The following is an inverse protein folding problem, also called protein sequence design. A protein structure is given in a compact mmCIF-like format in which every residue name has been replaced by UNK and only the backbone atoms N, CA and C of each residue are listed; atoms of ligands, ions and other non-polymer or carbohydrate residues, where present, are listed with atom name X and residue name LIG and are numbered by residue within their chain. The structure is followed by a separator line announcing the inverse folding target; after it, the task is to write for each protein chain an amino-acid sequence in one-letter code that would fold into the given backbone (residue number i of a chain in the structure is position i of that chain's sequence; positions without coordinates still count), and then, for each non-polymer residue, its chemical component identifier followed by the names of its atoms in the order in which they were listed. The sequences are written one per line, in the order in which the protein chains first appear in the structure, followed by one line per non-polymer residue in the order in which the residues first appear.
data_IF_958409033692
#
_entry.id   IF_958409033692
#
_cell.length_a   1.000
_cell.length_b   1.000
_cell.length_c   1.000
_cell.angle_alpha   90.00
_cell.angle_beta   90.00
_cell.angle_gamma   90.00
#
_symmetry.space_group_name_H-M   'P 1'
#
loop_
_entity.id
_entity.type
_entity.pdbx_description
1 polymer ?
#
# COMPACT_ATOMS: atom_id res chain seq x y z
N UNK A 1 13.73 -4.47 -43.91
CA UNK A 1 12.68 -4.73 -44.17
C UNK A 1 13.23 -5.93 -44.53
N UNK A 2 12.75 -7.35 -44.16
CA UNK A 2 12.51 -8.63 -44.69
C UNK A 2 12.55 -8.66 -46.44
N UNK A 3 13.40 -9.25 -47.07
CA UNK A 3 12.97 -9.55 -48.27
C UNK A 3 12.05 -10.60 -48.37
N UNK A 4 10.89 -9.70 -49.45
CA UNK A 4 9.72 -10.04 -49.87
C UNK A 4 9.57 -12.04 -50.62
N UNK A 5 9.17 -12.59 -49.36
CA UNK A 5 9.00 -14.12 -49.57
C UNK A 5 10.23 -15.00 -48.54
N UNK A 6 11.08 -13.87 -47.74
CA UNK A 6 11.53 -15.15 -46.70
C UNK A 6 11.13 -14.28 -45.44
N UNK A 7 10.82 -14.89 -44.69
CA UNK A 7 9.79 -14.61 -43.33
C UNK A 7 11.11 -14.53 -42.13
N UNK A 8 11.40 -13.78 -41.75
CA UNK A 8 12.48 -13.16 -40.64
C UNK A 8 12.44 -14.63 -39.52
N UNK A 9 13.52 -15.76 -39.71
CA UNK A 9 13.04 -16.60 -38.47
C UNK A 9 12.72 -16.71 -37.25
N UNK A 10 13.09 -15.49 -36.87
CA UNK A 10 12.42 -14.57 -35.51
C UNK A 10 10.87 -15.28 -35.13
N UNK A 11 10.36 -14.91 -36.68
CA UNK A 11 8.91 -14.89 -36.50
C UNK A 11 8.02 -15.93 -37.58
N UNK A 12 9.06 -16.88 -37.85
CA UNK A 12 8.17 -18.39 -38.03
C UNK A 12 8.03 -19.17 -37.32
N UNK A 13 6.75 -19.41 -36.81
CA UNK A 13 5.86 -20.18 -35.90
C UNK A 13 5.74 -21.49 -36.74
N UNK A 14 6.77 -22.33 -36.91
CA UNK A 14 6.95 -24.03 -36.91
C UNK A 14 6.21 -24.58 -35.68
N UNK A 15 4.59 -25.06 -36.49
CA UNK A 15 3.84 -26.06 -35.97
C UNK A 15 4.43 -27.15 -35.56
N UNK A 16 4.86 -27.19 -33.97
CA UNK A 16 5.57 -28.51 -33.89
C UNK A 16 4.67 -29.93 -33.47
N UNK A 17 4.72 -30.72 -34.06
CA UNK A 17 3.86 -32.21 -33.76
C UNK A 17 4.03 -32.45 -32.65
N UNK A 18 4.76 -31.84 -31.04
CA UNK A 18 4.91 -32.37 -29.67
C UNK A 18 4.19 -31.47 -29.35
N UNK A 19 3.27 -30.04 -29.43
CA UNK A 19 2.44 -29.31 -28.80
C UNK A 19 2.78 -28.43 -27.73
N UNK A 20 4.19 -28.91 -27.43
CA UNK A 20 5.12 -27.96 -26.18
C UNK A 20 4.76 -26.84 -26.22
N UNK A 21 4.73 -26.00 -25.39
CA UNK A 21 3.96 -24.24 -24.94
C UNK A 21 5.46 -23.81 -24.71
N UNK A 22 6.74 -23.85 -25.42
CA UNK A 22 7.71 -23.00 -25.65
C UNK A 22 7.48 -21.62 -25.48
N UNK A 23 8.32 -20.94 -24.47
CA UNK A 23 7.87 -19.62 -24.12
C UNK A 23 6.52 -19.72 -23.41
N UNK A 24 5.83 -20.47 -23.32
CA UNK A 24 4.85 -20.08 -22.33
C UNK A 24 3.69 -19.42 -23.39
N UNK A 25 3.79 -19.31 -24.47
CA UNK A 25 2.57 -18.59 -24.82
C UNK A 25 1.58 -18.35 -25.02
N UNK A 26 0.84 -19.71 -24.88
CA UNK A 26 -0.20 -20.22 -24.14
C UNK A 26 -0.45 -20.16 -22.52
N UNK A 27 -1.37 -20.35 -21.53
CA UNK A 27 -1.59 -20.04 -20.95
C UNK A 27 -1.04 -21.53 -19.74
N UNK A 28 -0.44 -21.42 -19.07
CA UNK A 28 -0.13 -22.25 -18.26
C UNK A 28 -0.81 -22.05 -16.62
N UNK A 29 -1.53 -22.99 -16.27
CA UNK A 29 -2.06 -23.15 -14.39
C UNK A 29 -1.69 -24.10 -13.85
N UNK A 30 -1.03 -23.77 -13.26
CA UNK A 30 -0.14 -24.41 -11.50
C UNK A 30 -1.29 -24.55 -10.28
N UNK A 31 -1.78 -25.28 -9.90
CA UNK A 31 -2.53 -25.60 -8.29
C UNK A 31 -1.34 -25.40 -7.51
N UNK A 32 -1.12 -24.60 -6.65
CA UNK A 32 0.20 -24.91 -5.26
C UNK A 32 -0.55 -24.14 -4.52
N UNK A 33 -1.81 -24.74 -4.07
CA UNK A 33 -2.58 -24.60 -2.77
C UNK A 33 -1.87 -25.50 -1.52
N UNK A 34 -1.16 -26.61 -1.98
CA UNK A 34 -0.44 -27.35 -1.10
C UNK A 34 0.85 -26.63 -0.59
N UNK A 35 1.40 -25.95 -1.37
CA UNK A 35 2.61 -25.53 -1.15
C UNK A 35 2.33 -23.88 -0.44
N UNK A 36 1.38 -23.31 -0.69
CA UNK A 36 0.68 -21.94 -0.05
C UNK A 36 0.04 -22.15 1.13
N UNK A 37 -0.39 -23.30 1.72
CA UNK A 37 -0.90 -23.79 3.01
C UNK A 37 0.51 -24.19 3.79
N UNK A 38 1.40 -24.68 3.27
CA UNK A 38 2.53 -25.07 3.88
C UNK A 38 2.92 -23.80 4.50
N UNK A 39 3.33 -22.91 3.60
CA UNK A 39 4.18 -21.94 3.63
C UNK A 39 3.79 -20.99 4.54
N UNK A 40 2.22 -20.61 4.63
CA UNK A 40 1.45 -19.93 5.20
C UNK A 40 1.56 -20.07 6.71
N UNK A 41 1.61 -21.59 6.64
CA UNK A 41 1.62 -21.85 8.40
C UNK A 41 3.12 -21.72 8.91
N UNK A 42 4.10 -22.08 7.79
CA UNK A 42 5.71 -21.53 8.47
C UNK A 42 6.07 -19.98 8.75
N UNK A 43 5.54 -19.23 7.97
CA UNK A 43 4.94 -17.69 8.69
C UNK A 43 4.85 -17.02 9.34
N UNK A 44 3.76 -17.74 9.43
CA UNK A 44 2.57 -17.69 11.01
C UNK A 44 2.91 -18.38 12.16
N UNK A 45 3.65 -19.07 11.83
CA UNK A 45 4.04 -20.20 13.16
C UNK A 45 5.60 -19.64 13.73
N UNK A 46 6.65 -19.54 13.04
CA UNK A 46 7.73 -18.37 13.53
C UNK A 46 7.62 -17.41 13.72
N UNK A 47 6.15 -16.18 13.88
CA UNK A 47 6.35 -15.47 13.58
C UNK A 47 5.97 -14.47 15.25
N UNK A 48 6.46 -14.10 15.78
CA UNK A 48 6.37 -13.23 17.22
C UNK A 48 6.90 -11.56 16.31
N UNK A 49 5.69 -10.89 17.22
CA UNK A 49 6.22 -9.28 16.98
C UNK A 49 6.09 -8.61 18.82
N UNK A 50 7.49 -8.37 18.64
CA UNK A 50 8.10 -7.09 19.65
C UNK A 50 6.74 -5.71 20.00
N UNK A 51 5.88 -5.96 20.94
CA UNK A 51 5.27 -4.77 21.27
C UNK A 51 5.76 -3.61 22.24
N UNK A 52 5.39 -2.37 22.60
CA UNK A 52 5.99 -1.83 23.66
C UNK A 52 5.98 -2.49 24.80
N UNK A 53 6.98 -2.10 25.43
CA UNK A 53 7.59 -2.93 26.33
C UNK A 53 7.07 -2.83 27.81
N UNK A 54 6.59 -3.50 28.38
CA UNK A 54 7.29 -5.20 28.38
C UNK A 54 6.53 -6.39 27.41
N UNK A 55 5.65 -5.67 26.15
CA UNK A 55 4.31 -7.34 25.87
C UNK A 55 5.27 -7.38 24.22
N UNK A 56 4.66 -8.93 24.12
CA UNK A 56 4.56 -9.48 23.01
C UNK A 56 3.96 -9.93 22.50
N UNK A 57 3.31 -10.19 21.24
CA UNK A 57 2.28 -10.90 20.59
C UNK A 57 3.24 -12.05 19.77
N UNK A 58 2.35 -13.53 19.96
CA UNK A 58 2.88 -14.16 19.12
C UNK A 58 1.58 -15.32 18.96
N UNK A 59 1.98 -15.76 17.46
CA UNK A 59 0.40 -17.03 16.99
C UNK A 59 0.85 -18.31 18.08
N UNK A 60 0.50 -18.75 18.52
CA UNK A 60 0.33 -19.97 19.58
C UNK A 60 0.12 -20.82 18.35
N UNK A 61 -1.13 -21.22 17.58
CA UNK A 61 -0.97 -22.30 16.91
C UNK A 61 -1.80 -21.75 15.28
N UNK A 62 -1.57 -22.91 14.45
CA UNK A 62 -2.77 -22.29 13.03
C UNK A 62 -3.56 -24.14 13.11
N UNK A 63 -4.11 -23.83 13.54
CA UNK A 63 -5.52 -24.65 12.99
C UNK A 63 -5.65 -25.45 11.78
N UNK A 64 -6.59 -24.38 11.27
CA UNK A 64 -6.84 -24.72 10.02
C UNK A 64 -5.91 -23.97 8.85
N UNK A 65 -5.40 -24.30 7.14
CA UNK A 65 -5.95 -23.09 6.56
C UNK A 65 -6.20 -23.97 5.39
N UNK A 66 -7.61 -23.69 4.38
CA UNK A 66 -8.41 -23.91 3.83
C UNK A 66 -8.27 -23.24 2.74
N UNK A 67 -9.11 -23.96 1.53
CA UNK A 67 -9.06 -22.36 0.42
C UNK A 67 -7.97 -22.71 -0.69
N UNK A 68 -7.96 -22.30 -2.01
CA UNK A 68 -6.91 -22.37 -3.12
C UNK A 68 -5.99 -21.41 -3.54
N UNK A 69 -4.48 -21.82 -4.12
CA UNK A 69 -3.86 -20.83 -4.66
C UNK A 69 -3.40 -21.44 -5.58
N UNK A 70 -3.88 -20.98 -7.21
CA UNK A 70 -3.30 -20.76 -8.27
C UNK A 70 -2.42 -19.85 -9.13
N UNK A 71 -1.44 -20.24 -9.27
CA UNK A 71 0.32 -19.57 -10.14
C UNK A 71 -0.48 -19.71 -12.25
N UNK A 72 -0.77 -18.50 -12.78
CA UNK A 72 -0.88 -18.56 -14.27
C UNK A 72 0.78 -17.91 -14.75
N UNK A 73 1.34 -18.81 -15.74
CA UNK A 73 2.33 -18.01 -16.29
C UNK A 73 1.87 -18.23 -17.84
N UNK A 74 1.99 -16.85 -18.42
CA UNK A 74 1.72 -16.36 -19.34
C UNK A 74 2.92 -15.64 -19.97
N UNK A 75 4.06 -15.56 -21.61
CA UNK A 75 4.98 -14.79 -21.72
C UNK A 75 5.53 -14.45 -21.09
N UNK A 76 6.49 -15.80 -19.97
CA UNK A 76 6.91 -16.06 -18.81
C UNK A 76 6.76 -14.60 -17.64
N UNK A 77 5.76 -13.76 -17.46
CA UNK A 77 4.87 -13.18 -16.29
C UNK A 77 4.22 -14.22 -15.69
N UNK A 78 4.49 -14.29 -14.26
CA UNK A 78 3.54 -14.85 -13.19
C UNK A 78 2.77 -14.34 -12.90
N UNK A 79 1.20 -14.60 -12.84
CA UNK A 79 0.04 -13.98 -11.58
C UNK A 79 -0.29 -15.33 -10.75
N UNK A 80 -0.47 -14.66 -10.00
CA UNK A 80 -1.08 -15.66 -8.74
C UNK A 80 -3.01 -15.42 -8.41
N UNK A 81 -3.09 -16.30 -8.11
CA UNK A 81 -4.88 -15.98 -7.51
C UNK A 81 -4.49 -16.84 -6.60
N UNK A 82 -4.77 -16.16 -5.01
CA UNK A 82 -5.45 -16.82 -3.88
C UNK A 82 -6.54 -16.84 -3.14
N UNK A 83 -7.41 -17.52 -2.96
CA UNK A 83 -8.53 -17.63 -1.67
C UNK A 83 -8.34 -18.71 -0.60
N UNK A 84 -7.52 -18.36 0.29
CA UNK A 84 -7.05 -19.13 1.27
C UNK A 84 -7.96 -18.02 2.95
N UNK A 85 -8.34 -18.91 3.64
CA UNK A 85 -8.84 -18.72 4.66
C UNK A 85 -7.85 -19.37 5.90
N UNK A 86 -7.79 -18.65 6.76
CA UNK A 86 -6.86 -19.50 8.29
C UNK A 86 -7.43 -19.14 9.67
N UNK A 87 -7.14 -20.29 10.54
CA UNK A 87 -7.63 -19.99 11.82
C UNK A 87 -6.63 -20.64 12.70
N UNK A 88 -6.95 -20.12 13.75
CA UNK A 88 -5.58 -20.42 14.47
C UNK A 88 -5.94 -19.50 15.81
N UNK A 89 -4.49 -19.65 17.02
CA UNK A 89 -4.81 -19.14 18.37
C UNK A 89 -3.50 -18.32 18.26
N UNK A 90 -3.54 -16.90 18.95
CA UNK A 90 -2.48 -15.99 19.54
C UNK A 90 -2.52 -16.06 21.21
N UNK A 91 -1.59 -15.17 21.17
CA UNK A 91 -0.99 -14.76 22.66
C UNK A 91 -0.88 -13.56 22.46
N UNK A 92 -0.49 -12.84 23.89
CA UNK A 92 -0.15 -11.66 24.43
C UNK A 92 0.57 -12.22 25.55
N UNK A 93 2.20 -11.91 25.52
CA UNK A 93 2.80 -12.69 26.87
C UNK A 93 3.29 -11.14 27.40
N UNK A 94 3.47 -10.89 28.36
CA UNK A 94 4.49 -10.21 29.31
C UNK A 94 5.75 -10.53 29.36
N UNK A 95 7.11 -10.26 28.16
CA UNK A 95 8.45 -10.21 28.30
C UNK A 95 8.84 -9.77 29.55
N UNK A 96 8.82 -9.68 30.68
CA UNK A 96 9.56 -9.27 32.01
C UNK A 96 9.98 -10.20 32.52
N UNK A 97 11.38 -10.60 32.93
CA UNK A 97 11.60 -11.77 33.49
C UNK A 97 11.82 -12.95 32.99
N UNK A 98 11.83 -13.49 32.18
CA UNK A 98 12.64 -14.90 31.97
C UNK A 98 11.39 -16.04 31.90
N UNK A 99 10.02 -15.75 32.68
CA UNK A 99 8.73 -16.41 32.80
C UNK A 99 7.86 -15.41 31.56
N UNK A 100 7.51 -15.90 30.29
CA UNK A 100 6.43 -15.66 29.97
C UNK A 100 5.14 -15.56 30.37
N UNK A 101 4.72 -14.97 31.03
CA UNK A 101 3.22 -14.96 31.47
C UNK A 101 2.28 -14.34 30.21
N UNK A 102 1.30 -15.58 30.33
CA UNK A 102 0.34 -15.15 29.15
C UNK A 102 -0.94 -14.20 29.82
N UNK A 103 -0.84 -12.96 29.29
CA UNK A 103 -1.96 -12.36 29.52
C UNK A 103 -2.81 -11.80 28.88
N UNK A 104 -3.18 -12.48 27.63
CA UNK A 104 -4.36 -12.56 27.15
C UNK A 104 -4.22 -13.84 25.86
N UNK A 105 -5.26 -14.31 25.46
CA UNK A 105 -5.33 -15.36 24.76
C UNK A 105 -6.55 -15.46 23.80
N UNK A 106 -6.63 -15.58 22.35
CA UNK A 106 -7.14 -15.45 21.54
C UNK A 106 -7.81 -16.24 20.40
N UNK A 107 -8.57 -16.31 19.13
CA UNK A 107 -8.67 -16.65 18.17
C UNK A 107 -8.52 -15.75 16.95
N UNK A 108 -7.51 -16.39 16.08
CA UNK A 108 -7.12 -15.45 14.90
C UNK A 108 -8.37 -16.27 13.94
N UNK A 109 -8.55 -15.30 13.02
CA UNK A 109 -8.99 -15.90 11.94
C UNK A 109 -8.47 -14.53 10.50
N UNK A 110 -8.31 -15.36 9.36
CA UNK A 110 -7.85 -14.12 8.52
C UNK A 110 -8.59 -14.79 7.07
N UNK A 111 -8.65 -13.96 6.17
CA UNK A 111 -9.87 -14.27 4.72
C UNK A 111 -8.45 -13.50 3.97
N UNK A 112 -7.97 -14.37 3.28
CA UNK A 112 -7.19 -13.92 2.16
C UNK A 112 -7.47 -13.98 0.96
N UNK A 113 -8.31 -12.91 0.56
CA UNK A 113 -8.73 -13.05 -1.09
C UNK A 113 -7.76 -11.91 -2.04
N UNK A 114 -7.76 -12.04 -3.33
CA UNK A 114 -6.73 -11.50 -4.29
C UNK A 114 -7.25 -10.07 -3.71
N UNK A 115 -7.67 -9.44 -3.14
CA UNK A 115 -7.48 -7.96 -2.44
C UNK A 115 -6.82 -7.62 -1.29
N UNK A 116 -7.55 -7.01 0.02
CA UNK A 116 -6.80 -6.72 1.32
C UNK A 116 -6.96 -7.59 1.62
N UNK A 117 -5.78 -8.34 2.88
CA UNK A 117 -6.58 -9.00 4.10
C UNK A 117 -7.44 -9.15 4.76
N UNK A 118 -8.47 -9.54 5.10
CA UNK A 118 -9.11 -9.32 6.30
C UNK A 118 -8.71 -10.53 7.46
N UNK A 119 -8.61 -9.36 8.56
CA UNK A 119 -7.51 -9.95 9.63
C UNK A 119 -8.58 -9.90 11.40
N UNK A 120 -8.84 -10.98 11.44
CA UNK A 120 -9.53 -10.84 12.83
C UNK A 120 -9.10 -11.52 14.05
N UNK A 121 -9.21 -10.57 15.10
CA UNK A 121 -8.55 -11.29 16.48
C UNK A 121 -9.63 -11.24 17.29
N UNK A 122 -9.66 -11.98 18.20
CA UNK A 122 -10.87 -11.92 19.22
C UNK A 122 -10.16 -12.87 20.52
N UNK A 123 -10.38 -12.14 21.14
CA UNK A 123 -9.96 -12.37 22.64
C UNK A 123 -10.76 -12.93 23.38
N UNK A 124 -10.27 -14.12 24.12
CA UNK A 124 -11.57 -15.65 24.12
C UNK A 124 -11.07 -15.49 25.84
N UNK A 125 -9.72 -14.83 26.07
CA UNK A 125 -9.38 -15.18 27.91
C UNK A 125 -8.61 -14.09 28.25
N UNK A 126 -8.77 -13.40 29.02
CA UNK A 126 -7.75 -12.10 29.89
C UNK A 126 -8.49 -11.20 30.76
N UNK A 127 -7.76 -10.29 31.55
CA UNK A 127 -8.28 -9.09 32.64
C UNK A 127 -8.09 -8.03 31.83
N UNK A 128 -9.25 -7.62 31.23
CA UNK A 128 -9.36 -6.79 30.20
C UNK A 128 -9.32 -5.38 30.17
N UNK A 129 -8.81 -4.77 31.55
CA UNK A 129 -9.32 -3.35 32.32
C UNK A 129 -7.54 -2.78 32.02
N UNK A 130 -6.83 -3.90 32.18
CA UNK A 130 -5.00 -2.82 32.20
C UNK A 130 -4.59 -2.63 30.92
N UNK A 131 -5.29 -3.30 29.98
CA UNK A 131 -4.81 -2.55 28.36
C UNK A 131 -5.27 -2.46 27.48
N UNK A 132 -6.76 -1.84 27.64
CA UNK A 132 -7.48 -1.30 26.96
C UNK A 132 -6.78 0.28 26.45
N UNK A 133 -5.81 0.42 27.15
CA UNK A 133 -4.96 1.90 26.78
C UNK A 133 -4.16 1.49 26.11
N UNK A 134 -3.63 0.74 25.35
CA UNK A 134 -2.78 0.31 24.35
C UNK A 134 -3.17 -0.16 23.58
N UNK A 135 -2.78 0.33 22.32
CA UNK A 135 -2.89 0.03 20.49
C UNK A 135 -2.49 -1.62 19.81
N UNK A 136 -1.97 -2.06 21.14
CA UNK A 136 -1.41 -3.99 20.69
C UNK A 136 -2.14 -4.51 19.41
N UNK A 137 -3.44 -4.01 19.49
CA UNK A 137 -4.48 -4.81 18.17
C UNK A 137 -4.28 -4.05 16.97
N UNK A 138 -3.87 -2.84 16.73
CA UNK A 138 -3.65 -2.12 15.28
C UNK A 138 -1.98 -2.79 15.34
N UNK A 139 -0.87 -2.60 16.18
CA UNK A 139 -0.09 -3.02 15.98
C UNK A 139 0.72 -4.39 15.86
N UNK A 140 -0.42 -5.56 16.03
CA UNK A 140 -0.33 -6.81 16.03
C UNK A 140 -1.23 -7.41 14.13
N UNK A 141 -1.83 -6.37 13.82
CA UNK A 141 -2.45 -6.64 12.44
C UNK A 141 -1.79 -5.38 11.87
N UNK A 142 -1.01 -5.05 12.59
CA UNK A 142 0.32 -4.11 10.89
C UNK A 142 0.78 -5.15 10.83
N UNK A 143 1.78 -5.67 11.63
CA UNK A 143 2.59 -6.81 11.93
C UNK A 143 2.03 -8.06 10.94
N UNK A 144 1.18 -8.64 10.92
CA UNK A 144 0.54 -9.63 10.39
C UNK A 144 0.20 -9.25 9.08
N UNK A 145 -0.35 -8.11 7.97
CA UNK A 145 -0.25 -7.66 7.12
C UNK A 145 1.02 -7.64 6.49
N UNK A 146 1.73 -6.95 6.95
CA UNK A 146 3.06 -7.33 6.36
C UNK A 146 3.89 -8.95 6.22
N UNK A 147 3.39 -9.66 7.29
CA UNK A 147 3.35 -11.31 6.53
C UNK A 147 2.53 -11.79 5.73
N UNK A 148 1.61 -10.93 5.55
CA UNK A 148 0.76 -11.45 4.54
C UNK A 148 1.30 -10.89 3.08
N UNK A 149 1.59 -9.66 3.07
CA UNK A 149 2.01 -9.22 1.74
C UNK A 149 3.18 -9.74 1.35
N UNK A 150 4.34 -10.39 2.78
CA UNK A 150 5.70 -11.15 1.98
C UNK A 150 5.27 -12.10 1.44
N UNK A 151 4.01 -13.03 2.12
CA UNK A 151 3.45 -14.33 1.48
C UNK A 151 3.28 -14.05 0.10
N UNK A 152 2.36 -12.96 -0.31
CA UNK A 152 1.66 -13.32 -1.61
C UNK A 152 3.01 -12.24 -2.62
N UNK A 153 3.81 -11.99 -2.08
CA UNK A 153 5.18 -11.57 -2.91
C UNK A 153 5.77 -12.99 -3.47
N UNK A 154 6.00 -13.81 -2.17
CA UNK A 154 6.43 -15.03 -2.68
C UNK A 154 5.74 -16.09 -3.69
N UNK A 155 3.97 -16.06 -3.49
CA UNK A 155 3.21 -16.29 -4.82
C UNK A 155 3.53 -16.01 -5.79
N UNK A 156 3.30 -14.60 -5.90
CA UNK A 156 3.37 -13.90 -7.08
C UNK A 156 4.79 -14.37 -7.81
N UNK A 157 5.90 -14.55 -7.34
CA UNK A 157 7.25 -14.62 -7.35
C UNK A 157 7.11 -16.30 -8.29
N UNK A 158 5.97 -17.08 -7.88
CA UNK A 158 5.84 -18.42 -8.40
C UNK A 158 6.23 -19.21 -7.57
N UNK A 159 6.07 -19.25 -6.69
CA UNK A 159 5.61 -20.40 -5.26
C UNK A 159 7.01 -21.30 -5.37
N UNK A 160 8.12 -21.14 -5.37
CA UNK A 160 9.07 -21.91 -6.19
C UNK A 160 9.26 -23.02 -7.78
N UNK A 161 8.31 -22.42 -8.35
CA UNK A 161 8.36 -23.23 -9.68
C UNK A 161 10.18 -23.04 -9.89
N UNK A 162 10.78 -23.99 -10.08
CA UNK A 162 11.72 -23.69 -10.89
C UNK A 162 11.61 -23.57 -11.77
N UNK A 163 11.73 -22.21 -12.68
CA UNK A 163 11.69 -21.67 -14.01
C UNK A 163 12.90 -21.94 -14.16
N UNK A 164 14.05 -22.91 -14.06
CA UNK A 164 14.89 -22.76 -14.91
C UNK A 164 14.83 -23.60 -16.28
N UNK A 165 15.22 -23.03 -16.81
CA UNK A 165 15.55 -23.76 -18.82
C UNK A 165 15.15 -24.80 -18.77
N UNK A 166 14.16 -25.46 -20.06
CA UNK A 166 13.93 -27.05 -20.23
C UNK A 166 13.96 -28.10 -19.75
N UNK A 167 12.88 -28.40 -18.61
CA UNK A 167 12.57 -29.66 -18.38
C UNK A 167 11.02 -29.70 -18.02
N UNK A 168 10.14 -30.62 -18.72
CA UNK A 168 8.72 -31.10 -18.48
C UNK A 168 8.74 -31.49 -17.24
N UNK A 169 8.21 -30.48 -15.99
CA UNK A 169 7.73 -30.68 -14.86
C UNK A 169 6.59 -31.82 -14.67
N UNK A 170 6.66 -33.04 -14.43
CA UNK A 170 5.81 -34.11 -13.59
C UNK A 170 5.38 -33.71 -12.07
N UNK A 171 4.02 -33.51 -11.48
CA UNK A 171 3.81 -33.47 -10.54
C UNK A 171 4.21 -33.94 -9.13
N UNK A 172 5.27 -34.48 -9.03
CA UNK A 172 6.05 -34.85 -7.60
C UNK A 172 7.75 -34.22 -7.14
N UNK A 173 7.70 -32.62 -8.15
CA UNK A 173 9.06 -32.34 -7.94
C UNK A 173 9.27 -31.20 -7.20
N UNK A 174 8.32 -31.00 -6.19
CA UNK A 174 9.13 -29.48 -5.80
C UNK A 174 9.26 -29.90 -4.24
N UNK A 175 10.76 -29.71 -4.47
CA UNK A 175 11.70 -29.69 -3.47
C UNK A 175 12.39 -28.23 -2.99
N UNK A 176 12.61 -28.50 -1.20
CA UNK A 176 13.10 -26.76 -0.84
C UNK A 176 14.07 -26.76 -1.34
N UNK A 177 14.82 -25.33 -1.52
CA UNK A 177 15.69 -24.89 -1.28
C UNK A 177 15.62 -23.39 -0.18
N UNK A 178 16.73 -23.24 0.39
CA UNK A 178 17.09 -21.89 1.30
C UNK A 178 17.94 -21.56 0.26
N UNK A 179 18.05 -20.47 0.66
CA UNK A 179 18.71 -19.26 -0.12
C UNK A 179 20.04 -19.44 0.16
N UNK A 180 20.94 -19.82 -1.03
CA UNK A 180 22.40 -19.42 -1.15
C UNK A 180 22.78 -18.45 -1.36
N UNK A 181 23.59 -17.78 -0.48
CA UNK A 181 24.19 -16.26 -0.48
C UNK A 181 25.17 -16.80 -1.20
N UNK A 182 25.38 -16.16 -2.83
CA UNK A 182 26.43 -16.12 -3.42
C UNK A 182 27.27 -14.74 -2.99
N UNK A 183 28.49 -15.52 -2.59
CA UNK A 183 29.58 -14.48 -2.28
C UNK A 183 30.28 -14.10 -3.53
N UNK A 184 30.16 -12.88 -4.47
CA UNK A 184 31.57 -12.48 -5.03
C UNK A 184 32.33 -11.51 -4.59
N UNK A 185 33.37 -11.97 -4.02
CA UNK A 185 34.40 -10.98 -3.57
C UNK A 185 35.54 -10.61 -4.83
N UNK A 186 35.79 -9.77 -5.24
CA UNK A 186 37.08 -9.57 -5.89
C UNK A 186 37.48 -7.93 -5.42
N UNK A 187 37.91 -7.57 -4.34
CA UNK A 187 39.25 -6.51 -4.49
C UNK A 187 39.34 -5.57 -5.50
N UNK A 188 39.19 -4.54 -5.14
CA UNK A 188 40.37 -3.54 -5.16
C UNK A 188 40.14 -2.05 -3.97
N UNK A 189 41.15 -3.04 -3.13
CA UNK A 189 41.64 -2.11 -2.47
C UNK A 189 42.56 -1.12 -2.55
N UNK A 190 42.50 0.71 -1.75
CA UNK A 190 42.61 0.70 -0.82
C UNK A 190 42.96 2.17 -0.13
N UNK A 191 42.64 2.84 0.59
CA UNK A 191 43.77 4.03 1.33
C UNK A 191 42.52 5.32 1.42
N UNK A 192 41.97 5.87 2.10
CA UNK A 192 41.86 6.68 3.19
C UNK A 192 42.21 7.78 2.98
N UNK A 193 41.79 8.95 3.30
CA UNK A 193 42.28 10.19 4.21
C UNK A 193 41.00 10.95 4.78
N UNK A 194 40.75 11.07 5.83
CA UNK A 194 40.73 12.16 6.92
C UNK A 194 39.71 13.48 6.46
N UNK A 195 38.65 13.96 7.33
CA UNK A 195 38.26 15.07 7.66
C UNK A 195 38.51 16.40 6.60
N UNK A 196 37.35 17.30 6.53
CA UNK A 196 37.36 18.48 7.35
C UNK A 196 36.05 18.99 6.80
N UNK A 197 35.58 19.88 8.06
CA UNK A 197 34.57 20.61 7.79
C UNK A 197 34.89 21.86 7.34
N UNK A 198 34.21 23.13 6.92
CA UNK A 198 34.13 24.26 7.23
C UNK A 198 33.31 24.89 8.34
N UNK A 199 33.87 25.90 9.23
CA UNK A 199 33.04 26.35 10.27
C UNK A 199 33.33 28.28 9.49
N UNK A 200 32.87 28.99 9.81
CA UNK A 200 33.20 30.33 9.11
C UNK A 200 31.83 31.19 10.03
N UNK A 201 31.72 31.81 11.09
CA UNK A 201 31.40 33.00 11.98
C UNK A 201 31.16 33.87 11.08
N UNK A 202 29.88 34.28 11.92
CA UNK A 202 29.72 35.03 13.32
C UNK A 202 29.84 36.13 13.27
N UNK A 203 28.44 37.53 13.00
CA UNK A 203 28.66 38.60 13.61
C UNK A 203 27.73 38.93 14.32
N UNK A 204 27.20 38.16 15.54
CA UNK A 204 26.22 39.23 16.66
C UNK A 204 25.74 40.33 16.37
N UNK A 205 24.21 40.38 17.05
CA UNK A 205 23.77 40.84 18.40
C UNK A 205 22.01 40.62 18.66
N UNK A 206 22.04 40.15 19.41
CA UNK A 206 20.85 40.45 20.85
C UNK A 206 20.92 41.40 21.77
N UNK A 207 19.78 41.58 22.03
CA UNK A 207 19.11 40.87 23.14
C UNK A 207 18.01 41.17 23.69
N UNK A 208 17.32 39.82 23.83
CA UNK A 208 15.95 39.57 24.90
C UNK A 208 15.01 40.64 25.26
N UNK A 209 13.85 39.98 24.92
CA UNK A 209 12.74 39.43 26.16
C UNK A 209 12.09 41.13 26.71
N UNK A 210 10.98 41.02 26.49
CA UNK A 210 10.16 40.95 28.15
C UNK A 210 8.37 40.41 27.64
N UNK A 211 7.42 39.70 28.20
CA UNK A 211 6.49 39.38 28.79
C UNK A 211 5.20 39.41 28.34
N UNK A 212 4.00 38.32 27.48
CA UNK A 212 2.94 38.48 28.05
C UNK A 212 1.80 39.50 28.90
N UNK A 213 0.44 39.60 27.97
CA UNK A 213 -0.55 39.72 28.25
C UNK A 213 -1.73 39.87 27.14
N UNK A 214 -2.16 38.62 26.86
CA UNK A 214 -3.55 38.07 26.96
C UNK A 214 -4.50 38.78 27.24
N UNK A 215 -5.62 38.61 26.00
CA UNK A 215 -6.67 38.23 26.80
C UNK A 215 -8.07 38.44 25.86
N UNK A 216 -8.33 36.97 25.06
CA UNK A 216 -9.48 36.75 24.88
C UNK A 216 -10.79 37.71 23.88
N UNK A 217 -11.37 37.05 22.75
CA UNK A 217 -12.76 36.83 22.26
C UNK A 217 -12.40 35.93 21.11
N UNK A 218 -13.63 34.19 21.40
CA UNK A 218 -14.52 34.28 22.58
C UNK A 218 -14.65 33.17 21.79
N UNK A 219 -14.52 32.09 23.27
CA UNK A 219 -14.69 30.05 23.15
C UNK A 219 -16.24 29.85 23.15
N UNK A 220 -15.89 29.19 21.95
CA UNK A 220 -17.84 28.28 21.77
C UNK A 220 -17.29 27.53 21.20
N UNK A 221 -17.71 25.95 21.18
CA UNK A 221 -17.76 24.99 20.44
C UNK A 221 -16.78 23.65 21.08
N UNK A 222 -17.23 22.81 21.66
CA UNK A 222 -16.58 21.90 21.83
C UNK A 222 -15.70 21.40 20.76
N UNK A 223 -14.08 21.09 20.70
CA UNK A 223 -13.42 21.42 19.68
C UNK A 223 -13.24 19.57 18.80
N UNK A 224 -14.03 19.77 17.43
CA UNK A 224 -13.48 18.15 16.99
C UNK A 224 -12.32 17.88 16.82
N UNK A 225 -12.14 16.56 17.67
CA UNK A 225 -10.59 16.43 17.01
C UNK A 225 -10.35 16.14 15.94
N UNK A 226 -9.23 16.31 15.62
CA UNK A 226 -8.69 16.38 14.12
C UNK A 226 -7.45 15.77 13.91
N UNK A 227 -7.28 15.13 12.57
CA UNK A 227 -6.10 14.30 12.01
C UNK A 227 -5.56 14.66 10.82
N UNK A 228 -4.55 14.22 10.63
CA UNK A 228 -3.86 14.96 8.86
C UNK A 228 -3.50 13.40 7.96
N UNK A 229 -4.03 13.64 7.11
CA UNK A 229 -3.96 12.54 6.09
C UNK A 229 -2.73 12.81 5.35
N UNK A 230 -2.04 12.17 4.89
CA UNK A 230 -0.98 12.26 3.57
C UNK A 230 -0.60 10.48 2.76
N UNK A 231 -1.19 10.75 1.77
CA UNK A 231 -1.53 10.09 0.68
C UNK A 231 -0.13 10.41 -0.61
N UNK A 232 -0.35 9.24 -1.23
CA UNK A 232 0.99 8.91 -1.91
C UNK A 232 0.15 8.04 -2.95
N UNK A 233 0.03 8.59 -4.70
CA UNK A 233 0.12 7.24 -5.75
C UNK A 233 0.43 7.39 -7.06
N UNK A 234 1.03 6.81 -7.82
CA UNK A 234 1.45 7.13 -9.12
C UNK A 234 0.67 6.56 -9.91
N UNK A 235 0.81 7.50 -10.82
CA UNK A 235 0.19 7.94 -12.27
C UNK A 235 1.03 7.84 -13.40
N UNK A 236 0.46 6.72 -14.62
CA UNK A 236 0.73 7.09 -16.37
C UNK A 236 0.13 7.77 -17.06
N UNK A 237 0.46 9.05 -16.72
CA UNK A 237 0.34 10.51 -17.09
C UNK A 237 1.04 11.50 -16.95
N UNK A 238 0.94 12.41 -18.28
CA UNK A 238 1.74 13.83 -17.61
C UNK A 238 1.48 14.53 -16.87
N UNK A 239 2.04 15.43 -16.06
CA UNK A 239 1.42 16.26 -15.00
C UNK A 239 -0.05 17.57 -15.56
N UNK A 240 0.20 17.45 -16.67
CA UNK A 240 -1.17 18.20 -16.85
C UNK A 240 -2.13 17.68 -17.28
N UNK A 241 -2.18 16.32 -17.42
CA UNK A 241 -3.73 15.14 -17.67
C UNK A 241 -4.10 14.98 -16.00
N UNK A 242 -3.03 14.62 -15.45
CA UNK A 242 -3.67 14.36 -14.12
C UNK A 242 -3.69 15.74 -13.40
N UNK A 243 -3.59 16.46 -13.53
CA UNK A 243 -3.93 18.13 -13.26
C UNK A 243 -5.43 18.16 -13.60
N UNK A 244 -5.88 18.49 -14.76
CA UNK A 244 -6.85 18.11 -14.96
C UNK A 244 -7.74 17.71 -14.99
N UNK A 245 -7.77 16.26 -14.31
CA UNK A 245 -8.27 15.38 -13.66
C UNK A 245 -9.10 16.20 -11.74
N UNK A 246 -8.22 17.02 -11.27
CA UNK A 246 -9.11 17.45 -10.37
C UNK A 246 -9.68 19.01 -10.44
N UNK A 247 -9.74 19.19 -11.76
CA UNK A 247 -10.41 20.65 -11.98
C UNK A 247 -11.06 21.07 -13.33
N UNK A 248 -11.08 20.08 -13.83
CA UNK A 248 -12.32 20.02 -14.80
C UNK A 248 -13.62 18.96 -14.38
N UNK A 249 -14.34 19.76 -14.49
CA UNK A 249 -15.59 19.03 -14.10
C UNK A 249 -15.94 18.15 -15.73
N UNK A 250 -16.00 17.92 -16.50
CA UNK A 250 -15.94 16.54 -17.58
C UNK A 250 -15.08 15.77 -17.13
N UNK A 251 -13.71 15.64 -16.67
CA UNK A 251 -13.06 14.72 -16.66
C UNK A 251 -13.46 14.00 -15.25
N UNK A 252 -13.74 15.17 -14.25
CA UNK A 252 -14.86 14.55 -12.93
C UNK A 252 -15.44 13.16 -12.90
N UNK A 253 -16.65 13.96 -13.93
CA UNK A 253 -17.62 13.52 -14.27
C UNK A 253 -17.52 12.28 -15.13
N UNK A 254 -16.71 11.63 -16.02
CA UNK A 254 -15.72 10.73 -16.86
C UNK A 254 -15.65 9.36 -15.71
N UNK A 255 -15.07 9.65 -14.52
CA UNK A 255 -14.45 8.89 -13.84
C UNK A 255 -15.05 8.50 -12.41
N UNK A 256 -15.92 9.64 -12.48
CA UNK A 256 -16.90 9.59 -10.73
C UNK A 256 -18.62 8.89 -11.33
N UNK A 257 -19.03 9.29 -12.52
CA UNK A 257 -19.98 8.86 -13.13
C UNK A 257 -21.17 9.29 -12.57
N UNK A 258 -20.75 10.43 -11.47
CA UNK A 258 -21.69 11.42 -10.98
C UNK A 258 -21.72 12.76 -11.64
N UNK A 259 -22.54 13.40 -11.26
CA UNK A 259 -22.53 15.08 -12.02
C UNK A 259 -21.44 16.07 -10.79
N UNK A 260 -20.60 16.72 -11.28
CA UNK A 260 -19.46 17.46 -10.80
C UNK A 260 -19.78 18.63 -11.36
N UNK A 261 -19.53 19.85 -10.02
CA UNK A 261 -19.74 21.31 -10.57
C UNK A 261 -18.32 22.12 -9.94
N UNK A 262 -17.49 22.08 -10.97
CA UNK A 262 -16.29 22.62 -10.87
C UNK A 262 -15.89 23.23 -11.54
N UNK A 263 -14.56 24.66 -11.82
CA UNK A 263 -14.20 25.27 -12.61
C UNK A 263 -12.90 25.96 -12.21
N UNK A 264 -11.76 25.60 -12.92
CA UNK A 264 -10.24 25.88 -12.64
C UNK A 264 -10.24 27.76 -12.51
N UNK A 265 -10.70 27.98 -11.45
CA UNK A 265 -10.94 29.44 -10.89
C UNK A 265 -10.81 29.69 -9.32
N UNK A 266 -9.88 30.26 -9.15
CA UNK A 266 -9.54 30.73 -7.91
C UNK A 266 -10.40 31.14 -7.02
N UNK A 267 -11.09 31.24 -5.40
CA UNK A 267 -11.97 31.53 -4.89
C UNK A 267 -13.38 31.16 -5.34
N UNK A 268 -13.20 30.06 -6.31
CA UNK A 268 -14.28 29.53 -6.63
C UNK A 268 -15.14 27.97 -6.19
N UNK A 269 -16.28 28.05 -5.27
CA UNK A 269 -17.16 26.92 -4.95
C UNK A 269 -16.87 26.07 -6.10
N UNK A 270 -17.16 24.71 -5.63
CA UNK A 270 -17.61 23.21 -5.96
C UNK A 270 -17.90 22.46 -5.49
N UNK A 271 -18.74 21.53 -6.13
CA UNK A 271 -19.58 20.57 -6.03
C UNK A 271 -18.98 19.34 -6.25
N UNK A 272 -18.60 18.27 -5.68
CA UNK A 272 -18.33 16.54 -6.14
C UNK A 272 -19.22 15.63 -5.90
N UNK A 273 -18.84 14.13 -6.56
CA UNK A 273 -20.31 13.63 -5.90
C UNK A 273 -21.45 13.62 -5.80
N UNK A 274 -22.47 14.86 -6.13
CA UNK A 274 -23.68 15.09 -6.38
C UNK A 274 -24.13 15.76 -4.79
N UNK A 275 -22.76 16.66 -5.13
CA UNK A 275 -22.22 17.73 -3.10
C UNK A 275 -22.37 16.56 -1.88
N UNK A 276 -22.11 15.52 -2.13
CA UNK A 276 -21.45 14.38 -1.01
C UNK A 276 -20.27 15.51 -0.49
N UNK A 277 -19.32 15.67 -1.72
CA UNK A 277 -18.23 17.04 -1.23
C UNK A 277 -18.44 17.87 -1.91
N UNK A 278 -18.00 19.48 -1.03
CA UNK A 278 -18.03 20.70 -1.40
C UNK A 278 -17.08 21.23 -0.46
N UNK A 279 -16.74 22.61 -1.51
CA UNK A 279 -15.42 23.21 -1.14
C UNK A 279 -14.92 24.59 -1.44
N UNK A 280 -14.21 24.94 -1.71
CA UNK A 280 -13.19 26.07 -2.74
C UNK A 280 -12.16 26.16 -2.83
N UNK A 281 -11.85 26.19 -3.94
CA UNK A 281 -10.58 26.22 -4.53
C UNK A 281 -9.53 27.35 -3.74
N UNK A 282 -8.71 27.30 -3.09
CA UNK A 282 -7.70 28.56 -2.72
C UNK A 282 -6.83 28.92 -3.29
N UNK A 283 -6.29 27.50 -4.35
CA UNK A 283 -5.02 28.68 -4.99
C UNK A 283 -4.74 27.11 -6.06
N UNK A 284 -4.24 27.46 -7.73
CA UNK A 284 -3.64 26.68 -8.41
C UNK A 284 -2.48 27.15 -8.93
N UNK A 285 -1.84 26.07 -9.09
CA UNK A 285 -0.58 26.56 -9.23
C UNK A 285 -0.36 25.34 -11.03
N UNK A 286 -0.84 25.37 -12.22
CA UNK A 286 -0.53 24.54 -13.23
C UNK A 286 -0.16 23.46 -13.38
N UNK A 287 -0.18 22.24 -13.24
CA UNK A 287 0.83 21.13 -13.34
C UNK A 287 1.91 21.05 -12.69
N UNK A 288 1.42 21.68 -11.20
CA UNK A 288 2.19 21.61 -9.74
C UNK A 288 1.22 21.06 -8.67
N UNK A 289 0.37 22.20 -8.65
CA UNK A 289 -0.17 22.85 -7.32
C UNK A 289 -1.41 23.07 -7.18
N UNK A 290 -2.33 22.01 -6.45
CA UNK A 290 -3.56 22.78 -6.36
C UNK A 290 -4.01 22.54 -4.56
N UNK A 291 -4.31 23.93 -4.33
CA UNK A 291 -5.18 23.92 -2.55
C UNK A 291 -6.43 24.11 -2.71
N UNK A 292 -7.04 23.37 -2.17
CA UNK A 292 -8.26 23.64 -1.70
C UNK A 292 -8.73 23.16 -0.51
N UNK A 293 -10.26 24.28 0.11
CA UNK A 293 -11.26 23.94 0.76
C UNK A 293 -11.93 22.64 0.97
N UNK A 294 -12.41 22.17 1.70
CA UNK A 294 -12.47 20.31 1.48
C UNK A 294 -13.29 20.50 2.55
N UNK A 295 -14.44 19.63 2.18
CA UNK A 295 -15.43 18.76 3.35
C UNK A 295 -16.62 17.93 2.69
N UNK A 296 -16.62 16.59 3.74
CA UNK A 296 -17.65 16.62 3.48
C UNK A 296 -18.93 16.93 3.60
N UNK A 297 -20.42 16.17 3.36
CA UNK A 297 -21.79 16.33 3.76
C UNK A 297 -22.42 15.90 5.11
N UNK A 298 -21.15 14.88 5.62
CA UNK A 298 -21.68 14.34 6.54
C UNK A 298 -20.91 15.08 8.05
N UNK A 299 -20.06 15.77 7.76
CA UNK A 299 -18.83 16.70 8.93
C UNK A 299 -19.62 17.52 9.60
N UNK A 300 -19.64 18.07 10.39
CA UNK A 300 -19.74 18.44 11.67
C UNK A 300 -19.92 20.63 10.71
N UNK A 301 -20.78 20.83 10.96
CA UNK A 301 -21.61 21.90 9.94
C UNK A 301 -20.52 23.11 10.71
N UNK A 302 -19.54 23.54 9.56
CA UNK A 302 -18.58 24.69 9.31
C UNK A 302 -16.99 24.13 9.64
N UNK A 303 -17.32 23.07 9.54
CA UNK A 303 -15.73 21.86 9.41
C UNK A 303 -15.50 21.97 7.75
N UNK A 304 -14.11 22.99 7.70
CA UNK A 304 -13.64 22.48 7.07
C UNK A 304 -12.42 21.76 7.00
N UNK A 305 -11.66 20.94 5.81
CA UNK A 305 -10.13 20.40 5.81
C UNK A 305 -9.48 21.29 4.51
N UNK A 306 -8.41 21.41 4.87
CA UNK A 306 -7.70 22.02 3.74
C UNK A 306 -6.54 20.94 2.76
N UNK A 307 -6.84 20.74 1.71
CA UNK A 307 -6.43 19.55 0.68
C UNK A 307 -4.99 20.36 -0.11
N UNK A 308 -4.09 19.83 -0.23
CA UNK A 308 -2.95 20.18 -1.04
C UNK A 308 -3.03 19.04 -2.09
N UNK A 309 -3.19 19.36 -3.62
CA UNK A 309 -2.52 18.26 -4.32
C UNK A 309 -1.36 18.48 -4.83
N UNK A 310 -0.07 17.95 -5.08
CA UNK A 310 1.08 17.99 -5.38
C UNK A 310 1.64 17.39 -6.22
N UNK A 311 1.90 17.62 -7.56
CA UNK A 311 2.13 16.36 -8.81
C UNK A 311 4.06 16.62 -9.39
N UNK A 312 4.48 15.51 -8.81
CA UNK A 312 5.80 15.33 -8.82
C UNK A 312 6.11 14.48 -10.66
N UNK A 313 6.53 14.96 -11.29
CA UNK A 313 7.65 14.33 -12.50
C UNK A 313 8.71 13.39 -12.26
N UNK A 314 8.35 12.04 -12.55
CA UNK A 314 9.56 11.20 -12.70
C UNK A 314 10.09 11.38 -13.87
N UNK A 315 10.65 11.87 -14.81
CA UNK A 315 11.36 12.19 -16.00
C UNK A 315 11.63 10.94 -17.07
N UNK A 316 12.20 10.10 -16.29
CA UNK A 316 13.23 8.98 -16.68
C UNK A 316 12.35 7.97 -16.55
N UNK A 317 10.85 7.95 -15.88
CA UNK A 317 9.39 6.87 -16.09
C UNK A 317 8.42 6.81 -16.95
N UNK A 318 8.60 8.26 -16.92
CA UNK A 318 6.67 8.89 -17.57
C UNK A 318 5.57 8.74 -16.97
N UNK A 319 6.32 8.60 -15.37
CA UNK A 319 5.15 8.81 -14.27
C UNK A 319 5.17 9.96 -13.64
N UNK A 320 3.93 10.32 -12.80
CA UNK A 320 3.58 11.65 -12.12
C UNK A 320 3.41 11.11 -10.89
N UNK A 321 4.01 11.07 -9.65
CA UNK A 321 3.79 10.78 -8.13
C UNK A 321 2.83 12.03 -7.93
N UNK A 322 1.64 11.65 -7.27
CA UNK A 322 0.62 12.45 -6.38
C UNK A 322 1.08 12.24 -5.56
N UNK A 323 0.99 13.71 -4.68
CA UNK A 323 1.08 13.68 -3.38
C UNK A 323 -0.11 14.62 -2.57
N UNK A 324 -0.87 13.79 -1.94
CA UNK A 324 -2.37 14.48 -1.30
C UNK A 324 -1.66 14.42 0.02
N UNK A 325 -1.79 16.12 0.46
CA UNK A 325 -1.93 16.24 2.41
C UNK A 325 -3.43 17.03 2.23
N UNK A 326 -4.09 16.52 3.45
CA UNK A 326 -5.60 16.80 3.77
C UNK A 326 -5.22 17.16 5.16
N UNK A 327 -5.67 18.48 5.85
CA UNK A 327 -5.14 19.10 7.05
C UNK A 327 -6.58 19.33 7.92
N UNK A 328 -6.63 19.09 9.30
CA UNK A 328 -8.09 19.25 9.93
C UNK A 328 -8.91 18.59 9.75
N UNK A 329 -8.89 17.08 9.15
CA UNK A 329 -9.85 16.38 8.98
C UNK A 329 -10.65 16.00 10.49
N UNK A 330 -11.57 15.61 10.45
CA UNK A 330 -12.34 15.26 11.55
C UNK A 330 -11.96 14.08 12.12
N UNK A 331 -11.58 13.19 13.35
CA UNK A 331 -10.75 11.90 13.67
C UNK A 331 -11.35 10.92 13.39
N UNK A 332 -13.08 10.88 13.95
CA UNK A 332 -13.96 9.65 13.15
C UNK A 332 -14.35 9.33 12.03
N UNK A 333 -13.39 10.62 10.95
CA UNK A 333 -14.11 10.40 9.48
C UNK A 333 -12.40 10.36 8.78
N UNK A 334 -11.47 10.61 9.42
CA UNK A 334 -10.33 10.17 8.95
C UNK A 334 -10.53 8.59 8.24
N UNK A 335 -10.27 7.71 8.62
CA UNK A 335 -10.57 6.27 7.57
C UNK A 335 -11.78 6.57 6.40
N UNK A 336 -12.69 7.18 6.59
CA UNK A 336 -13.37 7.01 5.00
C UNK A 336 -13.25 7.95 4.42
N UNK A 337 -12.53 8.90 4.89
CA UNK A 337 -11.91 10.10 3.72
C UNK A 337 -10.52 9.62 3.10
N UNK A 338 -9.69 8.76 3.87
CA UNK A 338 -8.53 8.38 3.28
C UNK A 338 -9.17 7.53 2.00
N UNK A 339 -10.14 6.27 2.50
CA UNK A 339 -10.35 5.22 1.43
C UNK A 339 -11.38 5.59 0.27
N UNK A 340 -12.36 6.94 0.46
CA UNK A 340 -12.73 7.88 -0.19
C UNK A 340 -11.93 8.57 -1.27
N UNK A 341 -10.65 9.24 -1.27
CA UNK A 341 -9.75 9.49 -1.72
C UNK A 341 -9.37 8.40 -2.87
N UNK A 342 -9.19 6.76 -2.39
CA UNK A 342 -8.42 5.57 -2.80
C UNK A 342 -9.20 5.45 -3.77
N UNK A 343 -10.49 5.20 -3.29
CA UNK A 343 -11.72 4.17 -4.04
C UNK A 343 -12.20 4.67 -5.11
N UNK A 344 -12.65 6.16 -4.99
CA UNK A 344 -13.77 7.12 -5.72
C UNK A 344 -12.80 8.03 -6.66
N UNK A 345 -11.29 8.71 -6.14
CA UNK A 345 -11.05 9.12 -7.01
C UNK A 345 -9.56 8.80 -7.57
N UNK A 346 -8.79 8.33 -7.08
CA UNK A 346 -7.48 7.76 -7.30
C UNK A 346 -7.73 6.36 -8.68
N UNK A 347 -8.61 5.48 -8.14
CA UNK A 347 -8.77 4.15 -8.75
C UNK A 347 -8.90 4.32 -10.00
N UNK A 348 -10.68 5.29 -10.11
CA UNK A 348 -11.30 5.40 -10.85
C UNK A 348 -10.49 6.04 -12.66
N UNK A 349 -9.33 7.67 -11.59
CA UNK A 349 -8.89 8.13 -12.71
C UNK A 349 -7.88 7.17 -13.48
N UNK A 350 -7.31 5.94 -12.58
CA UNK A 350 -6.16 5.02 -13.25
C UNK A 350 -7.21 4.18 -14.30
N UNK A 351 -8.21 3.87 -13.82
CA UNK A 351 -9.30 2.74 -14.27
C UNK A 351 -9.61 3.38 -16.02
N UNK A 352 -10.37 4.73 -15.66
CA UNK A 352 -11.23 5.18 -16.82
C UNK A 352 -10.65 5.96 -17.82
N UNK A 353 -9.39 6.07 -16.81
CA UNK A 353 -8.59 7.50 -18.63
C UNK A 353 -6.82 6.13 -18.76
N UNK A 354 -7.05 5.25 -18.19
CA UNK A 354 -5.72 4.11 -18.54
C UNK A 354 -4.32 4.76 -18.08
N UNK A 355 -4.54 5.78 -16.52
CA UNK A 355 -3.43 6.39 -16.04
C UNK A 355 -2.65 5.53 -15.10
N UNK A 356 -3.18 3.78 -15.20
CA UNK A 356 -2.51 3.07 -13.74
C UNK A 356 -1.04 2.99 -14.03
N UNK A 357 -0.19 3.46 -13.34
CA UNK A 357 1.06 2.92 -13.27
C UNK A 357 1.74 1.42 -14.05
N UNK A 358 0.63 0.19 -13.41
CA UNK A 358 1.01 -1.04 -13.98
C UNK A 358 -0.30 -1.40 -14.14
N UNK A 359 -0.75 -2.26 -15.50
CA UNK A 359 -1.96 -2.42 -15.52
C UNK A 359 -2.15 -3.55 -14.63
N UNK A 360 -3.44 -3.42 -14.26
CA UNK A 360 -3.76 -4.81 -13.27
C UNK A 360 -3.99 -5.90 -14.39
N UNK A 361 -3.44 -6.61 -13.96
CA UNK A 361 -3.13 -7.92 -14.37
C UNK A 361 -3.48 -9.14 -13.75
#
# INVERSE_FOLDING_TARGET
MALRGQGDKRWIVEEREDGTNVNHWHWNEYDVSSWATKRLKEMLSDGSYQLDSPWRFRIDSIEQVHGEATVYVRKGRVKSLCDLEVSGHWSVVKAENSEEEECVKGTLSIELLSGEPEITLAATTGDRRSWESYTWEAEARKWLRQVLVDFIEQLGAGANLSITKNKSVSEDDVEVGQPSRTQDSSNISDQTDRMFQPKVEEDSSAPATIDSANNQLSRSGKGVAVKKLELWDKFRASPKDLYECFVLAPKIQAYTRQKAEIAPQVNQSFSLLQGQITGTIVSLEPEKRIVQEWRMKDWPSGHYSRVVIEFKTKEEEGLTLLHLIQESVPEDYAQQTEQGWRQHIFLPIKVVFGYAPEIPF
#
